data_IF_472241511881
#
_entry.id   IF_472241511881
#
_cell.length_a   1.000
_cell.length_b   1.000
_cell.length_c   1.000
_cell.angle_alpha   90.00
_cell.angle_beta   90.00
_cell.angle_gamma   90.00
#
_symmetry.space_group_name_H-M   'P 1'
#
loop_
_entity.id
_entity.type
_entity.pdbx_description
1 polymer ?
#
# COMPACT_ATOMS: atom_id res chain seq x y z
N UNK A 1 -11.97 -106.30 -47.04
CA UNK A 1 -12.07 -105.09 -45.99
C UNK A 1 -11.32 -103.87 -46.04
N UNK A 2 -12.38 -102.95 -46.27
CA UNK A 2 -12.11 -101.50 -46.37
C UNK A 2 -11.92 -100.81 -45.29
N UNK A 3 -10.83 -100.41 -44.78
CA UNK A 3 -9.81 -99.99 -43.83
C UNK A 3 -10.41 -98.55 -43.61
N UNK A 4 -11.09 -97.50 -43.38
CA UNK A 4 -12.06 -96.43 -43.53
C UNK A 4 -10.61 -95.44 -42.62
N UNK A 5 -10.13 -94.63 -43.28
CA UNK A 5 -8.75 -93.69 -42.67
C UNK A 5 -9.66 -92.64 -42.30
N UNK A 6 -9.79 -92.32 -40.53
CA UNK A 6 -10.69 -91.11 -39.98
C UNK A 6 -9.21 -89.76 -40.44
N UNK A 7 -9.46 -89.52 -41.28
CA UNK A 7 -8.65 -88.29 -40.86
C UNK A 7 -9.42 -87.50 -40.33
N UNK A 8 -9.02 -87.05 -39.45
CA UNK A 8 -9.65 -86.44 -37.87
C UNK A 8 -8.73 -84.93 -38.32
N UNK A 9 -10.03 -84.31 -38.47
CA UNK A 9 -9.52 -82.34 -39.35
C UNK A 9 -9.01 -81.45 -37.99
N UNK A 10 -7.75 -81.84 -37.72
CA UNK A 10 -7.15 -81.20 -36.43
C UNK A 10 -6.84 -79.56 -37.09
N UNK A 11 -6.61 -79.78 -38.42
CA UNK A 11 -6.31 -78.33 -39.14
C UNK A 11 -7.78 -77.16 -38.59
N UNK A 12 -9.19 -77.53 -38.95
CA UNK A 12 -10.21 -76.59 -38.36
C UNK A 12 -10.03 -76.11 -37.14
N UNK A 13 -9.62 -76.97 -35.97
CA UNK A 13 -9.54 -76.70 -34.60
C UNK A 13 -8.18 -75.41 -34.19
N UNK A 14 -7.09 -75.80 -34.61
CA UNK A 14 -5.69 -74.89 -35.13
C UNK A 14 -6.06 -73.62 -35.35
N UNK A 15 -6.75 -73.91 -36.94
CA UNK A 15 -6.71 -72.72 -37.34
C UNK A 15 -7.84 -71.58 -36.72
N UNK A 16 -9.06 -72.21 -36.08
CA UNK A 16 -9.97 -71.77 -35.43
C UNK A 16 -9.01 -71.06 -33.83
N UNK A 17 -8.36 -71.53 -33.43
CA UNK A 17 -7.55 -70.74 -32.54
C UNK A 17 -6.71 -69.73 -33.03
N UNK A 18 -6.06 -70.28 -33.83
CA UNK A 18 -5.07 -68.94 -34.54
C UNK A 18 -6.27 -67.65 -34.93
N UNK A 19 -7.01 -67.76 -35.77
CA UNK A 19 -7.91 -66.94 -35.94
C UNK A 19 -8.69 -65.75 -34.82
N UNK A 20 -8.85 -66.38 -33.85
CA UNK A 20 -9.01 -65.78 -32.26
C UNK A 20 -7.82 -65.14 -31.59
N UNK A 21 -6.81 -65.74 -31.94
CA UNK A 21 -5.73 -64.92 -31.28
C UNK A 21 -5.14 -63.98 -32.22
N UNK A 22 -5.45 -64.07 -33.71
CA UNK A 22 -5.43 -62.66 -34.41
C UNK A 22 -6.13 -61.98 -33.81
N UNK A 23 -7.35 -62.25 -34.24
CA UNK A 23 -8.53 -61.04 -33.68
C UNK A 23 -8.22 -60.14 -32.33
N UNK A 24 -7.94 -61.11 -31.37
CA UNK A 24 -7.60 -60.46 -30.06
C UNK A 24 -6.54 -59.36 -30.57
N UNK A 25 -5.32 -59.78 -31.00
CA UNK A 25 -4.22 -59.25 -31.61
C UNK A 25 -4.87 -58.11 -32.08
N UNK A 26 -5.39 -57.99 -32.85
CA UNK A 26 -5.75 -57.02 -33.83
C UNK A 26 -6.23 -55.61 -32.73
N UNK A 27 -7.78 -56.59 -31.69
CA UNK A 27 -7.93 -55.43 -30.56
C UNK A 27 -7.46 -54.95 -29.90
N UNK A 28 -6.09 -55.55 -29.94
CA UNK A 28 -5.17 -54.63 -28.37
C UNK A 28 -4.25 -53.92 -29.06
N UNK A 29 -3.87 -54.35 -30.24
CA UNK A 29 -3.08 -53.23 -31.47
C UNK A 29 -4.41 -51.69 -31.71
N UNK A 30 -5.69 -52.01 -31.87
CA UNK A 30 -6.16 -51.06 -31.87
C UNK A 30 -6.28 -49.94 -30.49
N UNK A 31 -6.75 -50.75 -29.44
CA UNK A 31 -6.42 -50.18 -28.02
C UNK A 31 -5.32 -49.32 -28.16
N UNK A 32 -4.27 -49.89 -28.27
CA UNK A 32 -2.81 -49.41 -28.15
C UNK A 32 -2.94 -48.15 -29.31
N UNK A 33 -3.28 -48.07 -30.39
CA UNK A 33 -3.13 -46.74 -31.51
C UNK A 33 -4.23 -45.95 -30.76
N UNK A 34 -5.03 -45.85 -30.66
CA UNK A 34 -5.95 -45.08 -29.67
C UNK A 34 -5.80 -44.31 -27.90
N UNK A 35 -4.98 -45.22 -27.02
CA UNK A 35 -3.64 -44.87 -26.37
C UNK A 35 -2.89 -43.79 -26.18
N UNK A 36 -2.18 -44.29 -27.63
CA UNK A 36 -0.69 -43.63 -27.84
C UNK A 36 -1.41 -42.30 -28.18
N UNK A 37 -2.62 -42.11 -29.36
CA UNK A 37 -3.44 -41.04 -29.95
C UNK A 37 -3.90 -39.77 -28.35
N UNK A 38 -4.66 -40.56 -27.76
CA UNK A 38 -5.19 -39.90 -26.30
C UNK A 38 -3.61 -39.10 -25.27
N UNK A 39 -2.66 -40.11 -25.24
CA UNK A 39 -1.47 -39.82 -24.84
C UNK A 39 -0.83 -38.37 -25.71
N UNK A 40 -0.39 -38.48 -26.77
CA UNK A 40 -0.01 -37.58 -27.84
C UNK A 40 -0.99 -36.49 -28.01
N UNK A 41 -2.69 -36.39 -27.91
CA UNK A 41 -3.23 -34.76 -27.30
C UNK A 41 -3.10 -34.32 -26.16
N UNK A 42 -2.71 -34.98 -24.43
CA UNK A 42 -2.57 -34.50 -23.72
C UNK A 42 -1.50 -34.22 -23.67
N UNK A 43 -0.06 -34.31 -24.37
CA UNK A 43 0.99 -33.85 -24.50
C UNK A 43 0.99 -32.36 -25.21
N UNK A 44 0.00 -32.13 -26.24
CA UNK A 44 -0.14 -31.01 -26.75
C UNK A 44 -0.95 -29.84 -25.77
N UNK A 45 -2.15 -30.53 -25.23
CA UNK A 45 -2.66 -29.56 -24.26
C UNK A 45 -1.30 -29.20 -24.00
N UNK A 46 -0.78 -30.14 -23.16
CA UNK A 46 0.18 -29.19 -22.12
C UNK A 46 1.30 -28.47 -22.18
N UNK A 47 1.96 -28.95 -23.77
CA UNK A 47 2.23 -28.05 -24.30
C UNK A 47 2.31 -26.47 -24.49
N UNK A 48 1.11 -26.29 -25.10
CA UNK A 48 0.24 -25.10 -25.04
C UNK A 48 -0.17 -24.04 -24.14
N UNK A 49 -0.53 -25.44 -22.71
CA UNK A 49 -0.34 -24.33 -21.97
C UNK A 49 0.96 -23.95 -21.10
N UNK A 50 1.62 -24.64 -21.32
CA UNK A 50 3.56 -24.55 -20.98
C UNK A 50 3.64 -23.17 -21.81
N UNK A 51 3.05 -23.00 -22.89
CA UNK A 51 3.61 -21.72 -23.41
C UNK A 51 2.86 -20.83 -23.34
N UNK A 52 1.53 -20.64 -23.14
CA UNK A 52 0.33 -19.44 -22.39
C UNK A 52 1.17 -19.34 -21.06
N UNK A 53 1.39 -19.53 -20.38
CA UNK A 53 2.15 -19.66 -19.13
C UNK A 53 3.20 -18.76 -19.22
N UNK A 54 4.32 -19.31 -20.38
CA UNK A 54 5.14 -18.57 -20.64
C UNK A 54 4.91 -16.97 -21.12
N UNK A 55 4.44 -17.25 -21.73
CA UNK A 55 3.56 -15.77 -22.47
C UNK A 55 3.20 -14.64 -21.34
N UNK A 56 2.80 -15.34 -20.32
CA UNK A 56 2.04 -14.37 -19.39
C UNK A 56 3.10 -13.97 -17.90
N UNK A 57 4.08 -14.97 -18.05
CA UNK A 57 5.26 -14.34 -17.32
C UNK A 57 6.23 -13.49 -17.89
N UNK A 58 6.63 -13.52 -19.04
CA UNK A 58 7.32 -12.75 -19.82
C UNK A 58 6.67 -11.03 -19.54
N UNK A 59 4.67 -11.00 -20.05
CA UNK A 59 4.75 -10.03 -20.13
C UNK A 59 4.70 -9.54 -18.49
N UNK A 60 4.08 -10.22 -17.30
CA UNK A 60 4.60 -9.76 -16.19
C UNK A 60 5.88 -9.16 -15.59
N UNK A 61 7.05 -9.79 -16.38
CA UNK A 61 7.93 -9.47 -16.06
C UNK A 61 8.26 -8.25 -16.67
N UNK A 62 7.78 -7.93 -18.10
CA UNK A 62 7.75 -6.32 -19.15
C UNK A 62 6.69 -5.26 -18.25
N UNK A 63 5.94 -5.40 -17.82
CA UNK A 63 5.40 -4.15 -16.47
C UNK A 63 5.81 -4.12 -15.51
N UNK A 64 6.52 -4.92 -14.75
CA UNK A 64 7.51 -4.93 -13.66
C UNK A 64 8.62 -4.39 -14.14
N UNK A 65 9.31 -4.10 -15.06
CA UNK A 65 10.07 -3.06 -15.18
C UNK A 65 9.85 -2.14 -16.08
N UNK A 66 8.68 -1.93 -16.92
CA UNK A 66 7.98 -0.75 -17.02
C UNK A 66 7.49 -0.27 -15.51
N UNK A 67 7.05 -0.28 -15.21
CA UNK A 67 6.95 0.29 -13.82
C UNK A 67 7.75 0.82 -12.82
N UNK A 68 8.86 -0.21 -12.28
CA UNK A 68 10.38 0.33 -12.21
C UNK A 68 10.59 1.46 -12.71
N UNK A 69 10.64 1.59 -14.44
CA UNK A 69 11.31 2.87 -15.04
C UNK A 69 10.95 3.69 -14.47
N UNK A 70 9.47 3.53 -14.42
CA UNK A 70 8.21 5.07 -14.29
C UNK A 70 8.73 5.41 -12.47
N UNK A 71 8.75 4.21 -11.82
CA UNK A 71 9.53 4.81 -10.47
C UNK A 71 10.17 5.43 -10.31
N UNK A 72 11.71 5.30 -11.22
CA UNK A 72 12.98 5.84 -11.08
C UNK A 72 12.74 7.36 -11.34
N UNK A 73 11.62 7.54 -12.67
CA UNK A 73 11.97 8.77 -12.98
C UNK A 73 10.97 9.57 -11.86
N UNK A 74 9.94 9.17 -11.63
CA UNK A 74 9.47 9.65 -10.34
C UNK A 74 10.06 10.28 -9.13
N UNK A 75 10.95 9.57 -8.49
CA UNK A 75 12.39 9.42 -7.71
C UNK A 75 13.13 10.75 -8.27
N UNK A 76 13.73 10.54 -9.47
CA UNK A 76 14.72 11.55 -9.91
C UNK A 76 13.81 12.87 -9.70
N UNK A 77 12.42 13.08 -9.90
CA UNK A 77 11.80 14.48 -10.37
C UNK A 77 11.58 15.03 -8.49
N UNK A 78 11.69 13.75 -7.99
CA UNK A 78 11.18 14.46 -6.15
C UNK A 78 12.11 14.90 -5.76
N UNK A 79 13.97 14.09 -6.12
CA UNK A 79 14.63 14.51 -5.83
C UNK A 79 14.95 16.06 -6.40
N UNK A 80 14.75 16.37 -7.68
CA UNK A 80 15.18 17.66 -7.74
C UNK A 80 14.33 18.55 -7.10
N UNK A 81 12.98 18.38 -6.88
CA UNK A 81 11.71 19.45 -6.23
C UNK A 81 12.49 19.43 -4.81
N UNK A 82 13.15 18.38 -4.48
CA UNK A 82 13.85 18.29 -2.85
C UNK A 82 14.71 19.54 -2.48
N UNK A 83 15.45 19.12 -3.70
CA UNK A 83 16.81 20.23 -4.01
C UNK A 83 16.51 21.94 -3.85
N UNK A 84 15.62 21.83 -4.88
CA UNK A 84 14.75 23.29 -5.21
C UNK A 84 14.13 24.36 -4.28
N UNK A 85 13.28 23.42 -3.25
CA UNK A 85 12.68 23.61 -1.94
C UNK A 85 13.93 23.71 -0.74
N UNK A 86 14.87 23.03 -0.90
CA UNK A 86 15.86 23.33 0.25
C UNK A 86 16.75 24.93 -0.22
N UNK A 87 16.83 24.76 -1.20
CA UNK A 87 17.80 26.02 -2.08
C UNK A 87 16.88 27.64 -2.02
N UNK A 88 15.46 27.27 -2.15
CA UNK A 88 14.48 28.38 -1.68
C UNK A 88 14.24 28.72 -0.07
N UNK A 89 14.50 28.09 0.49
CA UNK A 89 14.15 27.59 2.00
C UNK A 89 15.63 28.21 2.67
N UNK A 90 16.76 28.17 1.82
CA UNK A 90 18.00 28.75 2.35
C UNK A 90 17.64 30.75 2.20
N UNK A 91 17.49 30.88 1.11
CA UNK A 91 17.32 32.08 -0.04
C UNK A 91 15.88 32.82 1.22
N UNK A 92 15.43 32.07 1.94
CA UNK A 92 14.62 32.73 2.54
C UNK A 92 15.17 32.92 3.77
N UNK A 93 15.57 31.78 4.63
CA UNK A 93 16.54 32.19 5.84
C UNK A 93 17.57 33.25 5.82
N UNK A 94 17.84 33.67 4.78
CA UNK A 94 19.11 34.47 4.29
C UNK A 94 18.67 35.91 4.26
N UNK A 95 17.19 36.32 3.84
CA UNK A 95 16.36 36.94 3.76
C UNK A 95 16.01 37.73 5.03
N UNK A 96 15.36 36.53 5.50
CA UNK A 96 15.11 36.62 7.37
C UNK A 96 16.45 37.57 8.27
N UNK A 97 17.13 37.02 8.03
CA UNK A 97 18.38 37.22 8.55
C UNK A 97 18.81 38.63 8.02
N UNK A 98 19.08 38.72 6.89
CA UNK A 98 19.18 40.72 6.18
C UNK A 98 17.66 41.55 7.06
N UNK A 99 16.48 40.97 6.59
CA UNK A 99 16.01 41.80 7.83
C UNK A 99 15.61 41.83 9.09
N UNK A 100 15.97 40.89 10.12
CA UNK A 100 16.37 41.06 11.38
C UNK A 100 17.43 41.88 11.72
N UNK A 101 18.76 41.85 10.71
CA UNK A 101 19.80 42.72 11.11
C UNK A 101 19.48 44.23 10.59
N UNK A 102 18.49 44.43 9.43
CA UNK A 102 18.22 45.84 9.37
C UNK A 102 16.86 46.12 10.35
N UNK A 103 16.27 45.68 11.23
CA UNK A 103 15.14 45.63 12.05
C UNK A 103 16.17 45.95 13.57
N UNK A 104 17.47 45.67 13.84
CA UNK A 104 18.05 46.28 14.96
C UNK A 104 18.82 47.37 14.68
N UNK A 105 18.86 48.63 13.48
CA UNK A 105 18.38 49.60 13.81
C UNK A 105 17.13 50.74 14.00
N UNK A 106 16.23 49.75 14.25
CA UNK A 106 15.19 50.72 14.70
C UNK A 106 14.42 50.10 15.56
N UNK A 107 14.62 49.95 16.69
CA UNK A 107 14.18 49.76 17.93
C UNK A 107 12.76 49.46 18.32
N UNK A 108 12.13 51.26 18.56
CA UNK A 108 11.20 51.74 18.96
C UNK A 108 9.52 51.53 18.38
N UNK A 109 9.77 51.35 17.37
CA UNK A 109 8.05 51.21 16.54
C UNK A 109 7.63 50.03 15.86
N UNK A 110 8.75 48.99 16.30
CA UNK A 110 8.33 47.60 15.74
C UNK A 110 7.30 46.31 16.11
N UNK A 111 7.44 46.36 17.53
CA UNK A 111 6.81 45.60 18.33
C UNK A 111 5.26 44.82 18.43
N UNK A 112 4.59 46.46 17.62
CA UNK A 112 3.14 46.32 17.49
C UNK A 112 3.11 45.94 16.37
N UNK A 113 3.80 45.81 15.64
CA UNK A 113 3.34 45.80 13.71
C UNK A 113 4.19 43.74 13.69
N UNK A 114 5.18 43.23 14.56
CA UNK A 114 5.32 42.16 14.14
C UNK A 114 4.12 41.10 15.03
N UNK A 115 3.18 41.42 16.53
CA UNK A 115 2.65 40.81 16.77
C UNK A 115 1.28 41.02 15.96
N UNK A 116 0.78 42.21 15.39
CA UNK A 116 -0.26 42.16 14.05
C UNK A 116 -0.34 41.51 13.22
N UNK A 117 0.99 41.09 12.34
CA UNK A 117 0.97 40.47 11.33
C UNK A 117 0.87 38.91 11.84
N UNK A 118 1.69 38.59 12.65
CA UNK A 118 1.67 36.73 13.16
C UNK A 118 0.18 36.65 13.69
N UNK A 119 -0.45 37.67 14.16
CA UNK A 119 -1.89 37.12 14.29
C UNK A 119 -2.58 37.43 12.72
N UNK A 120 -2.57 38.46 12.08
CA UNK A 120 -2.68 38.47 10.90
C UNK A 120 -2.40 36.91 9.88
N UNK A 121 -1.63 36.33 10.06
CA UNK A 121 -1.20 34.89 9.08
C UNK A 121 -1.93 33.91 9.72
N UNK A 122 -1.93 34.18 11.19
CA UNK A 122 -2.99 33.08 11.66
C UNK A 122 -4.13 32.76 11.31
N UNK A 123 -4.81 34.17 11.51
CA UNK A 123 -6.44 33.99 11.41
C UNK A 123 -6.56 33.83 9.30
N UNK A 124 -5.87 34.32 8.76
CA UNK A 124 -5.59 33.59 7.50
C UNK A 124 -5.56 32.21 6.86
N UNK A 125 -5.16 31.57 7.89
CA UNK A 125 -4.77 30.07 8.08
C UNK A 125 -5.96 29.49 8.21
N UNK A 126 -6.23 29.52 9.05
CA UNK A 126 -8.01 29.16 9.71
C UNK A 126 -7.77 28.06 11.02
N UNK A 127 -6.32 27.90 11.19
CA UNK A 127 -5.66 27.18 12.40
C UNK A 127 -5.90 27.67 13.83
N UNK A 128 -6.09 26.93 14.64
CA UNK A 128 -6.70 27.66 16.11
C UNK A 128 -6.14 26.52 16.70
N UNK A 129 -4.89 27.22 18.08
CA UNK A 129 -3.88 26.60 18.49
C UNK A 129 -5.31 25.94 19.58
N UNK A 130 -4.85 24.92 20.24
CA UNK A 130 -6.14 24.20 21.00
C UNK A 130 -4.76 23.91 22.19
N UNK A 131 -4.91 24.77 23.90
CA UNK A 131 -3.98 24.68 24.65
C UNK A 131 -4.28 23.16 25.39
N UNK A 132 -5.23 22.55 25.50
CA UNK A 132 -5.91 21.12 25.93
C UNK A 132 -5.02 19.83 25.15
N UNK A 133 -4.56 20.05 24.35
CA UNK A 133 -3.42 18.99 23.49
C UNK A 133 -2.35 19.37 23.80
N UNK A 134 -1.61 18.19 24.76
CA UNK A 134 0.11 18.59 25.13
C UNK A 134 0.66 18.22 24.04
N UNK A 135 0.75 18.81 23.26
CA UNK A 135 1.50 19.38 21.77
C UNK A 135 2.25 20.96 21.81
N UNK A 136 3.16 21.51 21.44
CA UNK A 136 3.06 22.40 21.30
C UNK A 136 2.84 23.03 20.04
N UNK A 137 2.47 24.56 20.01
CA UNK A 137 1.80 25.80 18.97
C UNK A 137 2.14 24.80 17.63
N UNK A 138 3.33 25.09 17.70
CA UNK A 138 4.01 24.91 16.53
C UNK A 138 3.74 23.44 15.80
N UNK A 139 3.74 22.49 16.41
CA UNK A 139 3.57 21.12 16.35
C UNK A 139 2.30 20.80 15.89
N UNK A 140 0.77 21.49 16.70
CA UNK A 140 -0.04 21.70 15.81
C UNK A 140 -0.49 22.08 14.76
N UNK A 141 0.31 23.20 14.27
CA UNK A 141 0.68 24.35 13.66
C UNK A 141 1.15 23.35 11.94
N UNK A 142 1.85 22.92 12.48
CA UNK A 142 2.50 21.64 11.46
C UNK A 142 1.53 21.00 11.14
N UNK A 143 0.89 20.00 12.00
CA UNK A 143 0.11 18.85 11.57
C UNK A 143 -1.27 19.10 10.82
N UNK A 144 -1.51 20.82 11.25
CA UNK A 144 -2.54 21.12 10.64
C UNK A 144 -2.28 21.67 9.12
N UNK A 145 -1.16 22.19 9.17
CA UNK A 145 -0.75 22.54 7.46
C UNK A 145 -0.86 21.16 6.52
N UNK A 146 -0.10 20.01 7.12
CA UNK A 146 -0.09 18.83 6.39
C UNK A 146 -1.51 18.14 6.13
N UNK A 147 -2.14 18.29 6.60
CA UNK A 147 -3.76 17.58 6.91
C UNK A 147 -4.45 18.70 5.66
N UNK A 148 -3.51 19.89 5.64
CA UNK A 148 -4.45 20.62 4.52
C UNK A 148 -4.13 20.48 3.03
N UNK A 149 -3.14 20.11 3.20
CA UNK A 149 -2.26 19.67 2.18
C UNK A 149 -2.51 18.60 1.48
N UNK A 150 -3.03 17.05 2.12
CA UNK A 150 -2.90 15.91 2.35
C UNK A 150 -4.59 16.06 1.93
N UNK A 151 -5.28 17.03 2.48
CA UNK A 151 -6.97 16.77 1.69
C UNK A 151 -7.39 15.76 3.53
N UNK A 152 -6.47 15.17 4.40
CA UNK A 152 -7.03 14.79 6.10
C UNK A 152 -7.87 15.74 6.65
N UNK A 153 -8.44 15.88 6.97
CA UNK A 153 -8.87 16.40 8.01
C UNK A 153 -8.46 16.42 9.17
N UNK A 154 -8.25 17.22 9.68
CA UNK A 154 -7.23 17.95 10.90
C UNK A 154 -7.63 17.29 12.43
N UNK A 155 -9.27 17.42 12.47
CA UNK A 155 -9.91 16.87 13.80
C UNK A 155 -10.02 15.20 13.98
N UNK A 156 -9.50 14.25 12.91
CA UNK A 156 -9.66 12.86 12.45
C UNK A 156 -8.06 12.57 12.56
N UNK A 157 -6.99 13.25 12.39
CA UNK A 157 -5.91 13.26 12.42
C UNK A 157 -5.17 13.48 14.04
N UNK A 158 -5.85 14.66 14.71
CA UNK A 158 -5.75 14.75 16.04
C UNK A 158 -6.71 13.55 16.94
N UNK A 159 -7.55 12.78 16.58
CA UNK A 159 -7.73 11.78 16.95
C UNK A 159 -6.99 10.78 16.57
N UNK A 160 -6.32 10.64 15.76
CA UNK A 160 -5.75 9.32 15.86
C UNK A 160 -4.42 9.54 16.22
N UNK A 161 -3.68 11.01 16.29
CA UNK A 161 -2.45 11.08 17.45
C UNK A 161 -2.83 10.55 18.88
N UNK A 162 -4.33 11.00 19.13
CA UNK A 162 -4.59 10.28 21.03
C UNK A 162 -4.95 9.43 20.73
N UNK A 163 -5.22 8.23 19.91
CA UNK A 163 -5.35 6.94 20.18
C UNK A 163 -4.35 6.00 19.75
N UNK A 164 -3.12 6.99 19.16
CA UNK A 164 -1.71 5.80 19.14
C UNK A 164 -0.77 6.51 20.19
N UNK A 165 -0.82 7.08 20.50
CA UNK A 165 0.20 7.53 21.58
C UNK A 165 -0.49 8.45 22.61
N UNK A 166 -1.63 9.30 22.84
CA UNK A 166 -1.80 9.67 23.85
C UNK A 166 -1.30 11.55 23.59
N UNK A 167 -0.73 11.65 22.50
CA UNK A 167 0.07 12.94 22.23
C UNK A 167 1.46 12.86 22.87
N UNK A 168 2.02 11.72 22.60
CA UNK A 168 3.62 11.24 23.21
C UNK A 168 4.56 11.09 22.27
N UNK A 169 5.11 12.13 22.20
CA UNK A 169 6.02 11.57 20.83
C UNK A 169 7.78 10.82 21.43
N UNK A 170 7.38 10.26 22.20
CA UNK A 170 8.05 9.56 23.01
C UNK A 170 8.12 7.80 23.08
N UNK A 171 6.56 8.03 22.83
CA UNK A 171 5.89 6.32 23.17
C UNK A 171 6.79 5.66 21.84
N UNK A 172 6.76 4.46 23.27
CA UNK A 172 7.20 2.83 22.33
C UNK A 172 6.29 2.14 22.64
N UNK A 173 5.37 1.04 21.87
CA UNK A 173 4.40 -0.08 22.00
C UNK A 173 5.41 -1.23 22.00
N UNK A 174 4.48 -2.43 22.86
CA UNK A 174 5.24 -3.81 23.09
C UNK A 174 5.28 -4.47 21.36
N UNK A 175 4.40 -3.63 20.30
CA UNK A 175 4.46 -4.14 19.60
C UNK A 175 5.28 -3.65 18.09
N UNK A 176 6.82 -2.61 18.95
CA UNK A 176 7.51 -2.43 18.16
C UNK A 176 6.86 -0.83 16.96
N UNK A 177 5.53 -0.34 17.91
CA UNK A 177 5.44 1.24 17.06
C UNK A 177 6.02 2.13 18.06
N UNK A 178 6.26 3.70 16.89
CA UNK A 178 7.30 4.47 17.58
C UNK A 178 6.96 5.89 17.37
N UNK A 179 6.74 6.64 18.11
CA UNK A 179 6.74 7.70 18.61
C UNK A 179 4.99 8.50 18.66
N UNK A 180 4.78 9.62 17.83
CA UNK A 180 3.44 10.54 18.07
C UNK A 180 2.42 9.80 17.37
N UNK A 181 2.71 9.07 16.27
CA UNK A 181 1.53 8.24 15.12
C UNK A 181 1.97 6.71 15.55
N UNK A 182 2.59 6.62 16.50
CA UNK A 182 3.07 4.91 16.70
C UNK A 182 3.43 4.21 15.17
N UNK A 183 4.15 4.58 14.63
CA UNK A 183 5.05 3.87 12.89
C UNK A 183 5.96 2.50 13.70
N UNK A 184 5.08 1.68 12.88
CA UNK A 184 5.80 0.66 13.36
C UNK A 184 6.85 0.15 12.32
N UNK A 185 7.45 -0.51 13.27
CA UNK A 185 9.29 -0.75 13.26
C UNK A 185 9.00 -1.36 11.56
N UNK A 186 8.86 -2.20 11.01
CA UNK A 186 8.45 -2.85 9.78
C UNK A 186 8.48 -1.82 8.36
N UNK A 187 7.85 -0.62 8.78
CA UNK A 187 7.75 0.40 8.02
C UNK A 187 9.22 1.79 8.22
N UNK A 188 9.94 1.08 8.78
CA UNK A 188 10.78 2.47 9.49
C UNK A 188 12.15 2.29 8.00
N UNK A 189 12.27 1.13 7.39
CA UNK A 189 12.92 1.05 5.90
C UNK A 189 12.29 2.00 4.53
N UNK A 190 11.17 1.89 4.58
CA UNK A 190 10.06 2.24 3.59
C UNK A 190 10.12 3.99 4.04
N UNK A 191 10.24 4.29 5.21
CA UNK A 191 10.11 5.79 5.75
C UNK A 191 11.57 6.18 5.44
N UNK A 192 12.80 5.80 5.54
CA UNK A 192 14.14 6.49 5.18
C UNK A 192 14.37 6.15 3.96
N UNK A 193 13.64 5.66 2.75
CA UNK A 193 13.76 5.46 1.82
C UNK A 193 12.72 6.99 1.15
N UNK A 194 11.90 7.06 1.83
CA UNK A 194 11.22 8.09 1.36
C UNK A 194 11.58 9.57 1.71
N UNK A 195 11.46 9.57 3.18
CA UNK A 195 12.07 11.17 3.91
C UNK A 195 13.69 11.15 3.81
N UNK A 196 14.37 10.05 3.93
CA UNK A 196 15.84 9.79 3.91
C UNK A 196 16.30 9.19 4.97
N UNK A 197 17.67 9.16 5.01
CA UNK A 197 18.12 8.04 6.18
C UNK A 197 18.63 8.79 7.58
N UNK A 198 17.94 10.21 7.42
CA UNK A 198 17.89 10.92 9.12
C UNK A 198 16.33 10.53 9.73
N UNK A 199 15.60 10.24 8.96
CA UNK A 199 14.52 10.41 9.28
C UNK A 199 14.33 9.24 10.77
N UNK A 200 13.12 10.42 11.55
CA UNK A 200 13.62 9.47 13.07
C UNK A 200 11.63 9.66 13.48
N UNK A 201 11.07 8.37 13.78
CA UNK A 201 10.05 7.99 13.93
C UNK A 201 9.50 8.59 15.76
N UNK A 202 10.89 8.71 16.49
CA UNK A 202 10.31 9.78 17.59
C UNK A 202 10.71 11.69 17.78
N UNK A 203 10.78 11.79 16.45
CA UNK A 203 10.76 13.06 16.38
C UNK A 203 9.22 13.93 15.72
N UNK A 204 8.52 14.33 16.24
CA UNK A 204 7.16 14.28 16.07
C UNK A 204 6.72 14.74 14.62
N UNK A 205 7.41 16.04 14.24
CA UNK A 205 7.49 16.23 12.72
C UNK A 205 7.17 15.12 11.96
N UNK A 206 9.00 14.21 12.11
CA UNK A 206 9.16 13.32 11.15
C UNK A 206 7.58 11.60 11.34
N UNK A 207 7.14 12.15 12.39
CA UNK A 207 6.10 11.07 12.84
C UNK A 207 5.00 11.15 12.37
N UNK A 208 4.61 12.69 12.26
CA UNK A 208 3.31 13.57 11.25
C UNK A 208 3.42 13.10 9.98
N UNK A 209 4.81 13.51 9.46
CA UNK A 209 4.98 13.07 7.58
C UNK A 209 4.92 11.90 7.52
N UNK A 210 5.49 10.67 8.10
CA UNK A 210 4.94 9.53 7.74
C UNK A 210 3.89 8.94 7.44
N UNK A 211 3.04 9.50 9.22
CA UNK A 211 1.47 8.56 9.35
C UNK A 211 0.58 9.57 8.11
N UNK A 212 1.32 10.43 8.03
CA UNK A 212 -0.04 11.68 6.49
C UNK A 212 0.50 10.81 5.10
N UNK A 213 1.55 10.87 4.93
CA UNK A 213 1.95 9.89 3.87
C UNK A 213 1.75 8.54 3.79
N UNK A 214 1.61 7.33 4.72
CA UNK A 214 0.96 6.91 4.74
C UNK A 214 -0.63 6.64 4.76
N UNK A 215 -1.27 7.54 5.44
CA UNK A 215 -2.82 7.83 5.06
C UNK A 215 -3.06 8.08 3.83
N UNK A 216 -2.10 8.99 3.33
CA UNK A 216 -2.49 9.70 1.55
C UNK A 216 -2.16 8.23 0.78
N UNK A 217 -0.93 7.62 0.52
CA UNK A 217 -0.94 6.25 -0.07
C UNK A 217 -2.13 5.34 -0.44
N UNK A 218 -2.49 5.18 1.05
CA UNK A 218 -4.10 4.11 1.03
C UNK A 218 -5.36 5.06 0.72
N UNK A 219 -5.10 6.54 0.79
CA UNK A 219 -6.41 7.23 -0.52
C UNK A 219 -5.91 6.77 -2.02
N UNK A 220 -5.14 6.80 -2.66
CA UNK A 220 -4.82 6.93 -3.69
C UNK A 220 -4.73 5.46 -4.01
N UNK A 221 -3.96 4.53 -3.74
CA UNK A 221 -4.06 3.35 -3.84
C UNK A 221 -5.26 2.54 -4.06
N UNK A 222 -6.24 2.65 -2.80
CA UNK A 222 -7.18 1.89 -2.49
C UNK A 222 -8.77 2.34 -2.79
N UNK A 223 -8.56 3.80 -3.37
CA UNK A 223 -9.82 4.71 -3.08
C UNK A 223 -10.44 4.69 -2.23
N UNK A 224 -10.28 4.88 -1.06
CA UNK A 224 -10.36 4.47 0.15
C UNK A 224 -11.11 6.38 0.49
N UNK A 225 -12.44 6.28 -0.11
CA UNK A 225 -13.63 7.51 0.52
C UNK A 225 -14.06 7.35 1.71
N UNK A 226 -13.99 6.77 2.41
CA UNK A 226 -14.15 6.88 4.49
C UNK A 226 -13.39 6.70 4.97
N UNK A 227 -13.17 7.39 6.06
CA UNK A 227 -12.06 7.33 7.27
C UNK A 227 -12.14 6.10 8.07
N UNK A 228 -13.33 5.32 8.16
CA UNK A 228 -13.21 3.90 9.18
C UNK A 228 -12.13 2.97 8.09
N UNK A 229 -12.49 3.18 6.50
CA UNK A 229 -11.54 2.13 5.81
C UNK A 229 -9.88 2.75 5.97
N UNK A 230 -9.70 3.77 5.48
CA UNK A 230 -8.44 4.56 5.62
C UNK A 230 -7.43 4.07 7.09
N UNK A 231 -8.66 4.32 8.22
CA UNK A 231 -8.04 4.19 9.41
C UNK A 231 -7.69 2.57 9.60
N UNK A 232 -8.87 1.62 9.25
CA UNK A 232 -8.47 0.25 9.38
C UNK A 232 -7.19 -0.08 8.57
N UNK A 233 -6.94 0.29 7.37
CA UNK A 233 -5.59 0.09 6.59
C UNK A 233 -4.27 0.30 7.43
N UNK A 234 -4.51 2.08 8.07
CA UNK A 234 -3.37 2.24 9.06
C UNK A 234 -3.35 1.57 10.20
N UNK A 235 -4.14 0.78 10.73
CA UNK A 235 -3.97 0.26 12.17
C UNK A 235 -3.64 -1.33 11.87
N UNK A 236 -4.04 -1.69 10.75
CA UNK A 236 -3.80 -3.55 10.01
C UNK A 236 -2.71 -3.68 9.42
N UNK A 237 -2.74 -2.68 8.41
CA UNK A 237 -1.99 -3.03 7.07
C UNK A 237 -3.08 -3.37 5.99
N UNK A 238 -2.63 -2.98 4.89
CA UNK A 238 -3.67 -3.60 4.07
C UNK A 238 -3.81 -4.69 3.43
N UNK A 239 -3.33 -5.95 3.67
CA UNK A 239 -3.69 -7.21 3.44
C UNK A 239 -4.40 -7.78 4.35
N UNK A 240 -4.39 -7.43 5.93
CA UNK A 240 -5.56 -7.73 6.82
C UNK A 240 -6.95 -6.56 6.75
N UNK A 241 -6.58 -5.82 6.11
CA UNK A 241 -7.74 -4.60 6.19
C UNK A 241 -8.66 -5.00 5.06
N UNK A 242 -7.93 -5.53 3.97
CA UNK A 242 -8.90 -6.53 2.73
C UNK A 242 -9.58 -7.56 3.38
N UNK A 243 -9.27 -8.35 4.13
CA UNK A 243 -10.05 -9.73 4.82
C UNK A 243 -10.73 -9.02 5.19
N UNK A 244 -10.91 -8.26 6.26
CA UNK A 244 -12.13 -7.62 6.64
C UNK A 244 -12.97 -6.97 5.44
N UNK A 245 -13.05 -6.21 4.67
CA UNK A 245 -13.80 -5.73 3.33
C UNK A 245 -14.80 -6.33 2.68
N UNK A 246 -13.77 -7.93 2.65
CA UNK A 246 -14.65 -8.84 1.81
C UNK A 246 -15.40 -9.60 3.38
N UNK A 247 -15.35 -9.03 4.18
CA UNK A 247 -15.88 -9.95 4.78
C UNK A 247 -17.36 -9.13 5.62
N UNK A 248 -17.56 -7.68 4.18
CA UNK A 248 -18.79 -7.20 5.07
C UNK A 248 -18.13 -5.96 5.98
N UNK A 249 -17.39 -6.21 6.81
CA UNK A 249 -16.51 -5.40 7.76
C UNK A 249 -15.92 -3.92 7.49
N UNK A 250 -16.76 -3.11 7.24
CA UNK A 250 -16.03 -1.38 7.31
C UNK A 250 -15.72 -0.32 8.18
N UNK A 251 -16.19 -1.01 9.25
CA UNK A 251 -15.28 -0.07 10.55
C UNK A 251 -14.36 -1.24 11.76
N UNK A 252 -13.51 -0.62 12.02
CA UNK A 252 -13.16 -1.49 13.74
C UNK A 252 -13.35 -0.72 15.40
N UNK A 253 -13.03 -1.32 16.49
CA UNK A 253 -12.91 -0.77 17.10
C UNK A 253 -12.13 0.19 17.69
N UNK A 254 -10.99 0.47 16.60
CA UNK A 254 -9.79 1.24 16.30
C UNK A 254 -10.91 2.41 15.75
N UNK A 255 -11.01 1.88 14.53
CA UNK A 255 -11.52 3.54 14.07
C UNK A 255 -12.54 4.60 14.46
N UNK A 256 -13.60 3.08 15.08
CA UNK A 256 -14.77 4.25 16.06
C UNK A 256 -13.85 5.07 16.78
N UNK A 257 -13.46 4.31 17.49
CA UNK A 257 -12.61 5.37 18.76
C UNK A 257 -11.54 6.43 18.27
N UNK A 258 -11.08 6.58 17.30
CA UNK A 258 -10.78 7.87 16.12
C UNK A 258 -11.88 8.76 16.14
N UNK A 259 -12.74 8.15 15.47
CA UNK A 259 -13.94 9.20 14.51
C UNK A 259 -14.67 9.50 16.23
N UNK A 260 -14.84 8.98 17.07
CA UNK A 260 -15.47 9.81 18.73
C UNK A 260 -14.43 10.81 19.54
N UNK A 261 -12.95 10.27 19.00
CA UNK A 261 -12.04 11.60 20.03
C UNK A 261 -12.41 12.63 18.41
N UNK A 262 -12.31 12.89 16.81
CA UNK A 262 -12.08 13.75 16.44
C UNK A 262 -13.48 14.92 16.34
N UNK A 263 -14.47 13.84 16.85
CA UNK A 263 -15.52 14.52 17.27
C UNK A 263 -15.35 15.89 18.48
N UNK A 264 -14.86 15.12 19.63
CA UNK A 264 -14.06 15.97 20.67
C UNK A 264 -13.69 17.30 19.77
N UNK A 265 -12.65 16.90 18.99
CA UNK A 265 -11.66 18.41 17.86
C UNK A 265 -12.62 18.80 16.83
N UNK A 266 -14.20 18.69 17.00
CA UNK A 266 -14.61 19.77 16.08
C UNK A 266 -15.03 18.75 14.92
N UNK A 267 -15.12 17.87 14.42
CA UNK A 267 -15.16 16.73 13.54
C UNK A 267 -16.77 16.75 13.57
N UNK A 268 -17.48 17.60 11.71
CA UNK A 268 -18.59 17.08 12.09
C UNK A 268 -19.18 16.82 10.90
N UNK A 269 -18.16 15.76 10.03
CA UNK A 269 -18.45 15.31 8.49
C UNK A 269 -19.33 14.15 8.95
N UNK A 270 -19.51 13.73 7.72
CA UNK A 270 -20.30 11.98 7.42
C UNK A 270 -19.05 10.73 7.24
N UNK A 271 -17.99 10.93 7.22
CA UNK A 271 -17.35 10.35 7.46
C UNK A 271 -16.37 10.08 6.33
N UNK A 272 -16.48 10.92 5.57
CA UNK A 272 -16.09 10.93 3.45
C UNK A 272 -14.87 11.42 4.24
N UNK A 273 -13.92 10.85 2.70
CA UNK A 273 -12.31 11.39 2.88
C UNK A 273 -12.30 12.39 1.28
N UNK A 274 -12.37 13.95 1.83
CA UNK A 274 -11.83 14.31 0.81
C UNK A 274 -10.75 13.77 0.25
N UNK A 275 -10.97 13.52 -1.37
CA UNK A 275 -9.95 13.09 -2.21
C UNK A 275 -9.99 14.52 -3.33
N UNK A 276 -9.29 14.97 -3.34
CA UNK A 276 -8.26 16.06 -4.15
C UNK A 276 -7.48 15.85 -5.22
#
# INVERSE_FOLDING_TARGET
MESKVYTVDMSTSKTKQLRRKLAKSQEINQHLKILCFLMAAVVIALTVSFTNQQKQISTLQQNYTDIKNEYSEVIESYTKLSIEYAELKAELKDKEMIEKQSAEFKEDDNIILTDTLVRYSNESSGFKYNPDIPLSEDIQKYAYNKCQESGIDYSIFLGLMRKESSFNSEAVSKTNDYGLCQINKSNHNWMREVFGSDWDPMNPYDSIDASIFMLSEYTKDYNCDNYHVLLMNYNMGHGNAVECFNSGIYSSKYSRAIMEYAKEYGYSGDGKVCVF
#
